data_IF_552381139048
#
_entry.id   IF_552381139048
#
_cell.length_a   1.000
_cell.length_b   1.000
_cell.length_c   1.000
_cell.angle_alpha   90.00
_cell.angle_beta   90.00
_cell.angle_gamma   90.00
#
_symmetry.space_group_name_H-M   'P 1'
#
loop_
_entity.id
_entity.type
_entity.pdbx_description
1 polymer ?
#
# COMPACT_ATOMS: atom_id res chain seq x y z
N UNK A 1 12.90 -5.55 6.90
CA UNK A 1 13.03 -4.58 6.24
C UNK A 1 13.13 -4.95 5.09
N UNK A 2 12.46 -4.97 4.04
CA UNK A 2 12.89 -5.45 2.71
C UNK A 2 13.04 -3.87 1.43
N UNK A 3 14.55 -3.83 1.05
CA UNK A 3 14.19 -2.14 0.82
C UNK A 3 13.87 -2.46 -0.93
N UNK A 4 12.82 -1.20 -1.40
CA UNK A 4 12.88 -1.45 -2.99
C UNK A 4 14.09 -0.63 -3.90
N UNK A 5 14.49 -1.16 -4.57
CA UNK A 5 15.46 -0.59 -5.83
C UNK A 5 14.57 0.38 -6.46
N UNK A 6 14.34 1.44 -6.03
CA UNK A 6 12.96 2.40 -7.34
C UNK A 6 13.67 3.01 -9.00
N UNK A 7 15.10 2.82 -9.01
CA UNK A 7 15.69 2.67 -9.73
C UNK A 7 15.60 2.25 -10.61
N UNK A 8 15.42 1.15 -11.38
CA UNK A 8 15.33 0.00 -11.87
C UNK A 8 14.35 -0.74 -11.99
N UNK A 9 14.17 -1.58 -13.23
CA UNK A 9 12.67 -2.38 -13.56
C UNK A 9 13.22 -3.64 -13.00
N UNK A 10 14.74 -4.20 -12.90
CA UNK A 10 15.16 -5.31 -12.35
C UNK A 10 15.18 -5.58 -10.97
N UNK A 11 15.70 -4.46 -10.49
CA UNK A 11 15.98 -4.12 -9.09
C UNK A 11 14.43 -4.28 -8.39
N UNK A 12 13.04 -4.13 -9.10
CA UNK A 12 12.05 -3.95 -8.24
C UNK A 12 10.98 -5.33 -8.39
N UNK A 13 11.82 -5.82 -9.51
CA UNK A 13 11.45 -7.40 -9.19
C UNK A 13 11.84 -8.45 -8.67
N UNK A 14 13.01 -8.18 -8.35
CA UNK A 14 13.84 -8.92 -7.22
C UNK A 14 13.69 -8.47 -5.79
N UNK A 15 13.32 -7.31 -5.79
CA UNK A 15 12.65 -6.88 -4.33
C UNK A 15 11.20 -7.90 -3.99
N UNK A 16 10.53 -7.78 -4.89
CA UNK A 16 9.16 -8.38 -5.09
C UNK A 16 9.36 -9.69 -4.94
N UNK A 17 10.22 -10.64 -5.86
CA UNK A 17 10.39 -11.63 -5.56
C UNK A 17 10.60 -11.96 -4.19
N UNK A 18 11.35 -11.67 -3.60
CA UNK A 18 12.30 -11.96 -2.27
C UNK A 18 11.18 -11.74 -1.16
N UNK A 19 10.53 -10.30 -1.35
CA UNK A 19 9.17 -10.69 -0.16
C UNK A 19 8.06 -11.60 -0.37
N UNK A 20 7.77 -11.87 -1.56
CA UNK A 20 6.97 -13.06 -1.88
C UNK A 20 7.41 -14.48 -1.32
N UNK A 21 9.00 -14.52 -1.47
CA UNK A 21 9.37 -15.78 -0.49
C UNK A 21 9.21 -15.61 0.99
N UNK A 22 9.44 -14.30 1.05
CA UNK A 22 9.65 -14.04 2.72
C UNK A 22 8.16 -14.85 3.49
N UNK A 23 6.63 -13.78 2.42
CA UNK A 23 5.56 -14.55 3.62
C UNK A 23 5.22 -15.61 2.81
N UNK A 24 5.52 -16.54 2.10
CA UNK A 24 5.51 -17.84 1.64
C UNK A 24 5.99 -18.73 2.57
N UNK A 25 7.44 -18.34 2.71
CA UNK A 25 8.61 -19.39 3.81
C UNK A 25 8.32 -19.24 4.98
N UNK A 26 7.88 -18.09 5.61
CA UNK A 26 8.39 -17.42 7.14
C UNK A 26 6.79 -16.62 7.64
N UNK A 27 5.91 -16.73 6.42
CA UNK A 27 4.32 -16.03 7.30
C UNK A 27 4.47 -14.86 7.58
N UNK A 28 5.46 -14.22 7.37
CA UNK A 28 5.51 -12.66 7.69
C UNK A 28 4.24 -11.78 6.76
N UNK A 29 4.18 -10.44 7.39
CA UNK A 29 3.57 -9.77 6.92
C UNK A 29 4.15 -8.58 6.36
N UNK A 30 3.33 -7.77 5.61
CA UNK A 30 3.86 -6.35 5.24
C UNK A 30 2.93 -5.47 5.04
N UNK A 31 3.84 -4.20 5.61
CA UNK A 31 3.10 -2.63 5.18
C UNK A 31 3.47 -1.79 4.42
N UNK A 32 2.49 -1.58 3.55
CA UNK A 32 2.71 -1.10 2.49
C UNK A 32 2.16 0.39 2.77
N UNK A 33 2.66 1.62 1.86
CA UNK A 33 2.07 2.50 1.52
C UNK A 33 2.03 2.56 -0.19
N UNK A 34 0.72 2.25 -0.50
CA UNK A 34 0.83 2.05 -2.20
C UNK A 34 0.89 3.22 -2.67
N UNK A 35 0.92 4.68 -2.04
CA UNK A 35 1.26 6.26 -3.05
C UNK A 35 2.30 6.13 -2.96
N UNK A 36 3.03 5.29 -2.30
CA UNK A 36 4.55 5.69 -2.61
C UNK A 36 5.03 6.68 -2.38
N UNK A 37 4.58 7.93 -1.85
CA UNK A 37 5.21 8.70 -1.10
C UNK A 37 3.91 9.73 -0.76
N UNK A 38 4.34 11.11 0.12
CA UNK A 38 3.13 11.81 1.19
C UNK A 38 2.30 12.46 0.21
N UNK A 39 0.99 12.68 0.23
CA UNK A 39 0.51 13.27 -0.77
C UNK A 39 0.65 15.47 -0.49
N UNK A 40 0.31 15.92 -1.28
CA UNK A 40 0.92 16.89 -1.81
C UNK A 40 -0.45 18.12 -1.24
N UNK A 41 -1.68 17.69 -1.29
CA UNK A 41 -3.13 18.32 -0.81
C UNK A 41 -4.02 17.76 -0.04
N UNK A 42 -3.57 16.53 0.30
CA UNK A 42 -4.46 15.48 1.36
C UNK A 42 -5.13 14.64 0.43
N UNK A 43 -5.28 14.93 -0.67
CA UNK A 43 -6.17 13.74 -1.71
C UNK A 43 -5.30 12.43 -1.38
N UNK A 44 -5.69 11.46 -1.32
CA UNK A 44 -5.18 10.01 -1.86
C UNK A 44 -4.64 10.10 -3.43
N UNK A 45 -3.20 9.89 -3.62
CA UNK A 45 -2.37 9.39 -4.69
C UNK A 45 -2.85 8.39 -5.52
N UNK A 46 -2.57 8.19 -6.33
CA UNK A 46 -2.58 7.16 -7.47
C UNK A 46 -1.47 6.10 -6.77
N UNK A 47 -1.96 4.63 -6.89
CA UNK A 47 -1.62 3.37 -6.25
C UNK A 47 -0.18 3.24 -7.52
N UNK A 48 1.16 2.89 -6.35
CA UNK A 48 2.15 1.82 -7.22
C UNK A 48 1.44 0.59 -7.27
N UNK A 49 1.62 0.16 -8.55
CA UNK A 49 1.10 -1.57 -8.58
C UNK A 49 2.49 -2.77 -7.84
N UNK A 50 3.08 -2.36 -7.33
CA UNK A 50 4.36 -3.25 -6.82
C UNK A 50 3.93 -3.98 -4.96
N UNK A 51 3.29 -3.37 -4.05
CA UNK A 51 1.89 -3.86 -3.25
C UNK A 51 1.63 -5.02 -3.99
N UNK A 52 1.03 -4.85 -4.72
CA UNK A 52 -0.75 -5.59 -5.68
C UNK A 52 0.11 -6.66 -6.24
N UNK A 53 1.53 -6.93 -6.52
CA UNK A 53 2.11 -7.64 -7.35
C UNK A 53 2.56 -8.56 -6.34
N UNK A 54 3.30 -8.28 -4.98
CA UNK A 54 3.24 -8.74 -4.26
C UNK A 54 2.07 -9.35 -3.48
N UNK A 55 0.86 -9.08 -3.16
CA UNK A 55 -0.10 -9.60 -2.96
C UNK A 55 -0.19 -10.77 -3.62
N UNK A 56 -0.38 -10.94 -4.98
CA UNK A 56 -1.22 -11.77 -6.21
C UNK A 56 -0.07 -12.66 -5.63
N UNK A 57 1.24 -12.39 -6.07
CA UNK A 57 2.57 -13.65 -6.07
C UNK A 57 2.58 -14.52 -4.90
N UNK A 58 2.02 -13.56 -3.82
CA UNK A 58 2.28 -14.67 -2.65
C UNK A 58 0.93 -15.19 -2.25
N UNK A 59 -0.37 -14.96 -3.04
CA UNK A 59 -1.67 -15.59 -2.58
C UNK A 59 -2.33 -15.22 -1.10
N UNK A 60 -1.70 -14.08 -0.68
CA UNK A 60 -2.20 -13.75 0.12
C UNK A 60 -3.64 -12.01 0.59
N UNK A 61 -4.29 -12.31 1.29
CA UNK A 61 -5.02 -11.31 0.81
C UNK A 61 -4.76 -9.97 1.70
N UNK A 62 -5.47 -8.48 1.09
CA UNK A 62 -4.91 -7.51 1.59
C UNK A 62 -5.57 -7.27 2.61
N UNK A 63 -5.06 -6.17 3.34
CA UNK A 63 -5.95 -5.47 4.72
C UNK A 63 -5.91 -4.23 4.36
N UNK A 64 -6.87 -3.31 4.15
CA UNK A 64 -6.60 -1.96 3.84
C UNK A 64 -7.24 -1.42 4.81
N UNK A 65 -6.48 -0.10 5.18
CA UNK A 65 -6.08 0.67 6.46
C UNK A 65 -6.23 2.14 5.59
N UNK A 66 -7.42 2.97 6.42
CA UNK A 66 -7.12 4.54 6.33
C UNK A 66 -6.42 5.05 7.11
N UNK A 67 -5.61 6.15 7.19
CA UNK A 67 -5.14 6.73 8.49
C UNK A 67 -5.77 8.03 7.57
N UNK A 68 -6.68 8.66 8.39
CA UNK A 68 -7.30 10.18 8.42
C UNK A 68 -6.68 11.33 9.15
N UNK A 69 -6.24 12.27 8.81
CA UNK A 69 -5.61 13.11 9.64
C UNK A 69 -4.75 13.57 9.69
N UNK A 70 -3.87 12.84 8.99
CA UNK A 70 -1.88 13.13 9.09
C UNK A 70 -1.40 13.90 8.56
N UNK A 71 -2.31 13.90 7.27
CA UNK A 71 -1.97 15.25 6.51
C UNK A 71 -1.89 16.88 7.16
N UNK A 72 -2.53 17.15 8.05
CA UNK A 72 -2.99 18.25 8.80
C UNK A 72 -1.96 18.33 9.58
N UNK A 73 -1.27 17.49 10.19
CA UNK A 73 -0.45 17.30 11.45
C UNK A 73 1.09 17.50 10.53
N UNK A 74 1.43 16.84 9.48
CA UNK A 74 2.80 16.62 8.89
C UNK A 74 2.58 16.84 7.23
N UNK A 75 2.29 17.69 6.83
CA UNK A 75 1.89 18.32 5.61
C UNK A 75 3.49 17.91 4.89
N UNK A 76 3.37 17.03 3.61
CA UNK A 76 4.66 16.98 2.09
C UNK A 76 5.53 18.29 2.98
N UNK A 77 6.92 18.58 3.16
CA UNK A 77 7.48 19.68 2.79
C UNK A 77 7.93 20.52 4.31
N UNK A 78 6.77 19.95 5.59
CA UNK A 78 6.62 20.33 6.66
C UNK A 78 8.36 20.01 7.33
N UNK A 79 9.14 20.80 8.22
CA UNK A 79 9.69 19.74 8.70
C UNK A 79 9.09 20.05 10.55
N UNK A 80 8.03 20.62 10.48
CA UNK A 80 7.67 20.33 12.50
C UNK A 80 6.06 19.66 12.37
N UNK A 81 5.90 18.64 13.07
CA UNK A 81 4.70 18.51 13.09
C UNK A 81 3.49 19.06 14.41
N UNK A 82 2.45 19.33 13.49
CA UNK A 82 1.40 20.02 14.58
C UNK A 82 0.34 19.17 15.14
N UNK A 83 0.19 19.76 16.56
CA UNK A 83 -0.60 18.71 17.06
C UNK A 83 -1.68 18.65 16.99
N UNK A 84 -2.58 17.54 16.66
CA UNK A 84 -3.60 16.77 16.72
C UNK A 84 -4.32 15.38 16.17
N UNK A 85 -5.23 15.46 15.98
CA UNK A 85 -5.83 13.59 15.98
C UNK A 85 -5.73 13.20 14.69
N UNK A 86 -4.81 11.69 14.92
CA UNK A 86 -5.22 11.05 13.66
C UNK A 86 -5.99 9.70 13.79
N UNK A 87 -6.89 9.35 13.28
CA UNK A 87 -7.75 8.14 13.28
C UNK A 87 -7.31 7.01 12.33
N UNK A 88 -6.93 5.94 12.41
CA UNK A 88 -6.31 4.50 11.84
C UNK A 88 -7.94 3.88 11.64
N UNK A 89 -8.46 3.12 10.55
CA UNK A 89 -9.42 2.71 10.57
C UNK A 89 -9.22 1.46 9.24
N UNK A 90 -9.15 0.51 10.11
CA UNK A 90 -8.84 -0.96 9.37
C UNK A 90 -10.50 -1.59 8.93
N UNK A 91 -10.29 -2.11 7.45
CA UNK A 91 -11.22 -2.49 6.79
C UNK A 91 -11.54 -4.43 6.53
N UNK A 92 -12.35 -4.64 6.55
CA UNK A 92 -11.74 -6.01 6.30
C UNK A 92 -11.21 -6.41 5.38
N UNK A 93 -10.78 -7.72 5.26
CA UNK A 93 -9.44 -7.97 4.11
C UNK A 93 -10.50 -8.99 2.76
N UNK A 94 -9.22 -7.40 1.34
CA UNK A 94 -9.99 -7.99 0.41
C UNK A 94 -8.93 -9.47 0.00
N UNK A 95 -9.99 -10.10 -0.86
CA UNK A 95 -9.61 -11.39 -1.25
C UNK A 95 -8.98 -11.12 -2.79
N UNK A 96 -7.43 -12.15 -3.20
CA UNK A 96 -6.67 -11.73 -4.13
C UNK A 96 -7.30 -12.75 -5.22
N UNK A 97 -8.12 -13.56 -4.74
CA UNK A 97 -8.55 -15.08 -5.29
C UNK A 97 -8.96 -14.18 -6.61
N UNK A 98 -8.91 -14.69 -7.82
CA UNK A 98 -9.50 -14.54 -9.25
C UNK A 98 -8.07 -13.25 -9.63
N UNK A 99 -7.37 -12.74 -9.00
CA UNK A 99 -7.02 -11.85 -9.61
C UNK A 99 -5.23 -12.31 -10.11
N UNK A 100 -4.72 -11.86 -11.46
CA UNK A 100 -3.60 -11.58 -11.63
C UNK A 100 -2.91 -10.20 -12.34
N UNK A 101 -1.51 -10.72 -12.65
CA UNK A 101 -1.18 -9.50 -14.03
C UNK A 101 -2.04 -8.84 -14.93
N UNK A 102 -3.25 -9.18 -15.19
CA UNK A 102 -4.05 -9.18 -16.24
C UNK A 102 -5.32 -8.31 -16.02
N UNK A 103 -5.48 -8.60 -14.52
CA UNK A 103 -6.69 -7.65 -13.88
C UNK A 103 -6.51 -6.83 -12.22
N UNK A 104 -5.37 -6.63 -12.39
CA UNK A 104 -4.68 -6.18 -11.54
C UNK A 104 -4.87 -5.07 -11.35
N UNK A 105 -5.15 -3.87 -11.86
CA UNK A 105 -5.99 -2.73 -12.18
C UNK A 105 -7.02 -2.89 -11.16
N UNK A 106 -8.16 -3.89 -11.38
CA UNK A 106 -9.41 -3.70 -11.04
C UNK A 106 -9.40 -4.18 -9.12
N UNK A 107 -8.57 -4.89 -8.81
CA UNK A 107 -8.03 -5.26 -7.44
C UNK A 107 -7.71 -3.68 -7.07
N UNK A 108 -6.81 -3.41 -7.69
CA UNK A 108 -6.04 -1.81 -7.10
C UNK A 108 -7.28 -0.68 -7.23
N UNK A 109 -7.80 -0.57 -8.23
CA UNK A 109 -9.55 0.20 -7.74
C UNK A 109 -10.41 -0.25 -6.75
N UNK A 110 -10.49 -1.57 -6.31
CA UNK A 110 -11.44 -1.91 -5.67
C UNK A 110 -10.72 -1.76 -3.88
N UNK A 111 -9.56 -2.14 -3.39
CA UNK A 111 -8.83 -1.86 -2.75
C UNK A 111 -8.61 0.03 -2.18
N UNK A 112 -8.63 0.71 -3.28
CA UNK A 112 -8.55 2.08 -3.24
C UNK A 112 -9.87 2.59 -3.41
N UNK A 113 -10.92 2.13 -3.62
CA UNK A 113 -12.44 2.32 -2.93
C UNK A 113 -12.49 2.33 -1.62
N UNK A 114 -12.32 1.15 -1.05
CA UNK A 114 -12.07 0.50 0.30
C UNK A 114 -11.73 1.55 1.47
N UNK A 115 -10.30 2.11 1.34
CA UNK A 115 -9.54 2.91 1.67
C UNK A 115 -9.77 4.61 1.34
N UNK A 116 -10.36 4.85 0.16
CA UNK A 116 -10.95 6.12 0.11
C UNK A 116 -12.39 6.24 1.24
N UNK A 117 -13.23 5.23 1.36
CA UNK A 117 -14.24 5.39 2.20
C UNK A 117 -14.31 5.15 3.65
N UNK A 118 -12.90 5.13 4.11
CA UNK A 118 -12.74 5.38 5.80
C UNK A 118 -11.81 6.82 5.43
N UNK A 119 -11.54 7.72 4.38
CA UNK A 119 -11.00 8.78 4.10
C UNK A 119 -12.54 9.86 4.17
N UNK A 120 -13.57 9.81 3.52
CA UNK A 120 -14.74 10.23 3.59
C UNK A 120 -15.04 10.28 4.85
#
# INVERSE_FOLDING_TARGET
FVSVDRKSLKGGKKSIDRATRMIKEKGISFLIFPEGTRSRDGKLQPFKRGGFFLAVNSQVPIFPVSIKGSYALMPKGSFFAKKGKVSVIFHPPVSVQGFDRNNLSQLMGKVRSVIQSGLD
#
